data_IF_116888170714
#
_entry.id   IF_116888170714
#
_cell.length_a   1.000
_cell.length_b   1.000
_cell.length_c   1.000
_cell.angle_alpha   90.00
_cell.angle_beta   90.00
_cell.angle_gamma   90.00
#
_symmetry.space_group_name_H-M   'P 1'
#
loop_
_entity.id
_entity.type
_entity.pdbx_description
1 polymer ?
#
# COMPACT_ATOMS: atom_id res chain seq x y z
N UNK A 1 -22.70 -4.70 -43.80
CA UNK A 1 -23.28 -6.20 -43.48
C UNK A 1 -23.09 -5.93 -42.10
N UNK A 2 -24.37 -6.16 -41.10
CA UNK A 2 -24.96 -6.39 -39.92
C UNK A 2 -24.32 -7.92 -39.89
N UNK A 3 -23.25 -8.27 -38.96
CA UNK A 3 -22.88 -9.58 -38.60
C UNK A 3 -24.02 -9.90 -37.32
N UNK A 4 -25.26 -10.78 -37.04
CA UNK A 4 -25.92 -11.29 -35.96
C UNK A 4 -24.81 -11.65 -35.41
N UNK A 5 -24.29 -11.34 -34.25
CA UNK A 5 -23.88 -12.38 -33.36
C UNK A 5 -25.33 -13.12 -32.68
N UNK A 6 -25.58 -13.86 -32.81
CA UNK A 6 -26.54 -14.69 -32.35
C UNK A 6 -25.97 -14.68 -30.96
N UNK A 7 -26.90 -14.17 -29.87
CA UNK A 7 -26.95 -14.16 -28.56
C UNK A 7 -27.24 -15.33 -27.99
N UNK A 8 -26.59 -16.33 -28.46
CA UNK A 8 -26.34 -17.61 -27.08
C UNK A 8 -27.22 -17.62 -25.47
N UNK A 9 -28.26 -16.81 -25.69
CA UNK A 9 -28.92 -16.68 -24.62
C UNK A 9 -28.72 -18.03 -23.31
N UNK A 10 -27.71 -17.69 -22.35
CA UNK A 10 -27.02 -19.14 -21.66
C UNK A 10 -28.28 -18.49 -20.90
N UNK A 11 -29.20 -19.22 -20.49
CA UNK A 11 -29.67 -19.09 -19.60
C UNK A 11 -29.40 -20.23 -18.54
N UNK A 12 -28.58 -18.89 -17.80
CA UNK A 12 -28.47 -19.89 -15.84
C UNK A 12 -29.23 -20.41 -15.22
N UNK A 13 -30.08 -21.44 -15.42
CA UNK A 13 -29.99 -22.76 -15.04
C UNK A 13 -29.55 -22.54 -13.87
N UNK A 14 -29.96 -22.46 -12.54
CA UNK A 14 -29.80 -22.73 -11.06
C UNK A 14 -29.30 -24.42 -11.18
N UNK A 15 -28.22 -24.62 -11.44
CA UNK A 15 -27.79 -25.66 -11.60
C UNK A 15 -26.94 -25.72 -10.16
N UNK A 16 -27.21 -25.75 -8.76
CA UNK A 16 -26.40 -26.13 -8.30
C UNK A 16 -25.41 -27.50 -7.71
N UNK A 17 -24.25 -26.87 -8.17
CA UNK A 17 -23.77 -28.37 -8.22
C UNK A 17 -23.44 -29.47 -7.18
N UNK A 18 -24.40 -29.97 -6.96
CA UNK A 18 -24.43 -30.87 -5.72
C UNK A 18 -23.94 -32.16 -6.27
N UNK A 19 -23.35 -32.67 -5.03
CA UNK A 19 -22.74 -33.91 -5.44
C UNK A 19 -23.23 -34.82 -5.18
N UNK A 20 -24.86 -34.83 -4.46
CA UNK A 20 -25.71 -35.26 -4.18
C UNK A 20 -26.77 -35.78 -5.67
N UNK A 21 -26.46 -34.64 -6.58
CA UNK A 21 -27.99 -34.95 -7.47
C UNK A 21 -26.83 -36.11 -8.26
N UNK A 22 -25.48 -35.62 -9.24
CA UNK A 22 -24.59 -36.57 -9.84
C UNK A 22 -24.92 -37.93 -9.18
N UNK A 23 -24.46 -38.48 -7.95
CA UNK A 23 -24.92 -40.00 -7.49
C UNK A 23 -26.43 -40.26 -7.51
N UNK A 24 -27.08 -39.00 -7.49
CA UNK A 24 -28.72 -39.83 -8.16
C UNK A 24 -28.22 -40.20 -9.65
N UNK A 25 -27.50 -39.76 -10.40
CA UNK A 25 -27.75 -39.36 -11.37
C UNK A 25 -26.84 -41.39 -12.26
N UNK A 26 -25.91 -41.01 -11.18
CA UNK A 26 -24.91 -42.54 -11.30
C UNK A 26 -26.21 -44.02 -10.65
N UNK A 27 -26.99 -43.17 -9.68
CA UNK A 27 -27.81 -44.11 -9.11
C UNK A 27 -29.03 -44.49 -10.52
N UNK A 28 -29.22 -44.00 -11.25
CA UNK A 28 -30.38 -43.90 -12.14
C UNK A 28 -29.64 -44.72 -13.43
N UNK A 29 -27.94 -44.29 -14.09
CA UNK A 29 -27.77 -44.92 -14.84
C UNK A 29 -27.40 -46.79 -14.59
N UNK A 30 -27.28 -46.50 -13.23
CA UNK A 30 -26.96 -47.93 -13.13
C UNK A 30 -28.01 -48.95 -12.67
N UNK A 31 -29.10 -48.49 -12.69
CA UNK A 31 -30.65 -48.90 -12.53
C UNK A 31 -31.04 -48.93 -13.88
N UNK A 32 -30.66 -48.27 -15.25
CA UNK A 32 -31.09 -48.34 -16.13
C UNK A 32 -31.49 -49.71 -16.45
N UNK A 33 -31.22 -50.72 -16.60
CA UNK A 33 -31.09 -52.17 -16.78
C UNK A 33 -32.14 -53.10 -15.32
N UNK A 34 -33.41 -53.17 -15.86
CA UNK A 34 -34.29 -53.72 -14.91
C UNK A 34 -33.57 -54.68 -14.41
N UNK A 35 -34.35 -55.42 -13.38
CA UNK A 35 -34.15 -56.65 -12.61
C UNK A 35 -34.66 -57.62 -13.29
N UNK A 36 -36.36 -57.33 -13.98
CA UNK A 36 -36.59 -58.36 -14.73
C UNK A 36 -36.11 -58.54 -16.20
N UNK A 37 -35.53 -57.60 -17.07
CA UNK A 37 -35.02 -57.59 -17.91
C UNK A 37 -33.33 -58.77 -18.04
N UNK A 38 -32.92 -58.28 -16.98
CA UNK A 38 -31.40 -59.21 -16.49
C UNK A 38 -31.91 -60.63 -16.30
N UNK A 39 -32.80 -60.89 -15.71
CA UNK A 39 -33.62 -62.33 -15.37
C UNK A 39 -34.53 -62.86 -16.60
N UNK A 40 -34.32 -62.19 -17.84
CA UNK A 40 -35.04 -63.02 -18.84
C UNK A 40 -33.39 -63.56 -19.84
N UNK A 41 -32.75 -62.94 -19.40
CA UNK A 41 -31.32 -63.06 -20.60
C UNK A 41 -30.72 -64.47 -19.50
N UNK A 42 -30.54 -64.67 -18.74
CA UNK A 42 -29.81 -65.77 -17.64
C UNK A 42 -30.26 -66.92 -18.02
N UNK A 43 -29.51 -67.88 -17.93
CA UNK A 43 -29.74 -69.38 -18.67
C UNK A 43 -30.21 -70.45 -17.13
N UNK A 44 -31.14 -70.14 -17.02
CA UNK A 44 -31.86 -70.69 -15.67
C UNK A 44 -32.30 -72.16 -15.76
N UNK A 45 -31.91 -72.80 -17.04
CA UNK A 45 -31.90 -74.29 -17.19
C UNK A 45 -30.34 -75.11 -16.68
N UNK A 46 -29.57 -74.06 -16.55
CA UNK A 46 -27.68 -74.72 -16.02
C UNK A 46 -27.61 -74.24 -14.68
N UNK A 47 -27.99 -73.33 -14.25
CA UNK A 47 -27.79 -72.20 -12.72
C UNK A 47 -28.83 -72.62 -11.25
N UNK A 48 -29.61 -73.75 -11.66
CA UNK A 48 -30.55 -73.47 -10.54
C UNK A 48 -30.13 -72.93 -8.65
N UNK A 49 -29.06 -73.49 -8.66
CA UNK A 49 -28.57 -72.91 -7.15
C UNK A 49 -27.60 -71.69 -7.62
N UNK A 50 -27.43 -70.84 -8.22
CA UNK A 50 -27.19 -69.38 -8.39
C UNK A 50 -28.12 -68.52 -8.26
N UNK A 51 -27.90 -67.42 -7.09
CA UNK A 51 -28.70 -66.60 -6.62
C UNK A 51 -28.53 -65.27 -7.17
N UNK A 52 -28.78 -65.47 -8.58
CA UNK A 52 -28.82 -64.23 -10.02
C UNK A 52 -29.30 -63.04 -9.37
N UNK A 53 -30.39 -62.60 -8.78
CA UNK A 53 -30.57 -61.55 -8.81
C UNK A 53 -29.85 -60.58 -7.10
N UNK A 54 -29.60 -61.44 -6.07
CA UNK A 54 -27.95 -61.06 -5.28
C UNK A 54 -26.81 -60.65 -5.89
N UNK A 55 -26.43 -61.70 -7.04
CA UNK A 55 -25.24 -61.33 -7.77
C UNK A 55 -25.51 -59.80 -8.82
N UNK A 56 -26.44 -59.59 -9.34
CA UNK A 56 -27.07 -58.87 -10.03
C UNK A 56 -27.09 -57.45 -9.20
N UNK A 57 -27.18 -57.32 -8.05
CA UNK A 57 -27.39 -56.38 -7.22
C UNK A 57 -26.06 -55.85 -6.72
N UNK A 58 -25.33 -57.03 -6.17
CA UNK A 58 -24.12 -56.73 -6.11
C UNK A 58 -23.14 -56.05 -7.39
N UNK A 59 -23.07 -56.65 -8.70
CA UNK A 59 -22.70 -56.18 -10.00
C UNK A 59 -23.20 -54.34 -9.87
N UNK A 60 -24.10 -54.20 -9.83
CA UNK A 60 -24.95 -53.00 -9.99
C UNK A 60 -24.09 -52.08 -8.88
N UNK A 61 -23.97 -51.91 -7.40
CA UNK A 61 -23.42 -51.49 -6.79
C UNK A 61 -21.33 -51.56 -6.88
N UNK A 62 -21.15 -52.51 -7.34
CA UNK A 62 -19.85 -52.66 -7.86
C UNK A 62 -19.48 -51.39 -9.03
N UNK A 63 -20.19 -51.36 -10.10
CA UNK A 63 -20.11 -50.36 -10.70
C UNK A 63 -20.33 -49.08 -10.26
N UNK A 64 -21.31 -48.83 -9.38
CA UNK A 64 -21.95 -47.56 -8.80
C UNK A 64 -20.77 -47.25 -7.85
N UNK A 65 -19.92 -47.85 -7.11
CA UNK A 65 -18.89 -47.69 -6.08
C UNK A 65 -17.59 -47.23 -6.87
N UNK A 66 -17.57 -48.21 -8.39
CA UNK A 66 -16.10 -47.45 -9.20
C UNK A 66 -16.64 -46.23 -9.63
N UNK A 67 -17.98 -46.10 -10.17
CA UNK A 67 -18.45 -44.45 -10.82
C UNK A 67 -18.51 -43.32 -10.17
N UNK A 68 -18.30 -43.51 -8.73
CA UNK A 68 -18.33 -42.74 -7.68
C UNK A 68 -16.49 -42.76 -7.30
N UNK A 69 -15.72 -43.26 -7.35
CA UNK A 69 -14.35 -43.81 -6.99
C UNK A 69 -13.77 -42.42 -8.07
N UNK A 70 -14.06 -42.90 -9.45
CA UNK A 70 -13.70 -42.63 -10.13
C UNK A 70 -14.11 -40.99 -10.41
N UNK A 71 -14.79 -40.55 -10.00
CA UNK A 71 -15.24 -39.06 -10.16
C UNK A 71 -14.30 -38.32 -9.26
N UNK A 72 -14.77 -39.10 -7.70
CA UNK A 72 -14.35 -38.54 -7.31
C UNK A 72 -12.62 -38.24 -6.87
N UNK A 73 -11.84 -38.96 -7.60
CA UNK A 73 -10.22 -38.94 -8.03
C UNK A 73 -9.91 -38.24 -8.66
N UNK A 74 -11.27 -37.58 -9.44
CA UNK A 74 -10.67 -36.99 -11.06
C UNK A 74 -11.60 -35.22 -10.23
N UNK A 75 -12.48 -35.32 -9.46
CA UNK A 75 -12.80 -34.09 -8.60
C UNK A 75 -11.98 -33.53 -8.06
N UNK A 76 -10.86 -34.13 -6.94
CA UNK A 76 -10.19 -34.07 -6.09
C UNK A 76 -8.50 -33.70 -7.31
N UNK A 77 -8.23 -34.48 -8.05
CA UNK A 77 -7.52 -33.80 -9.28
C UNK A 77 -7.43 -32.61 -9.66
N UNK A 78 -8.48 -32.24 -10.02
CA UNK A 78 -8.70 -31.00 -10.51
C UNK A 78 -8.98 -29.90 -9.85
N UNK A 79 -8.85 -30.07 -8.46
CA UNK A 79 -9.13 -29.02 -7.14
C UNK A 79 -10.47 -28.13 -7.94
N UNK A 80 -11.90 -29.37 -8.10
CA UNK A 80 -12.93 -28.66 -8.24
C UNK A 80 -13.28 -27.61 -6.89
N UNK A 81 -13.04 -28.20 -5.55
CA UNK A 81 -13.49 -27.53 -4.84
C UNK A 81 -12.69 -25.96 -4.58
N UNK A 82 -11.56 -25.90 -5.08
CA UNK A 82 -11.45 -24.46 -5.18
C UNK A 82 -11.41 -23.79 -6.47
N UNK A 83 -11.97 -24.26 -7.16
CA UNK A 83 -12.39 -23.77 -8.58
C UNK A 83 -13.76 -23.26 -7.82
N UNK A 84 -14.87 -23.80 -7.01
CA UNK A 84 -16.18 -23.24 -6.70
C UNK A 84 -15.96 -22.07 -5.76
N UNK A 85 -14.98 -22.53 -4.85
CA UNK A 85 -14.59 -21.20 -3.64
C UNK A 85 -14.70 -19.94 -4.85
N UNK A 86 -13.40 -19.98 -5.61
CA UNK A 86 -13.33 -18.75 -6.29
C UNK A 86 -14.58 -18.27 -7.24
N UNK A 87 -15.34 -19.25 -7.97
CA UNK A 87 -16.92 -18.50 -8.19
C UNK A 87 -17.57 -18.34 -7.23
N UNK A 88 -17.71 -18.95 -6.00
CA UNK A 88 -18.79 -18.27 -5.14
C UNK A 88 -18.26 -16.98 -4.90
N UNK A 89 -16.91 -16.51 -4.87
CA UNK A 89 -16.01 -14.82 -4.11
C UNK A 89 -16.52 -14.05 -5.32
N UNK A 90 -16.27 -14.64 -6.67
CA UNK A 90 -16.43 -13.90 -7.93
C UNK A 90 -18.35 -13.33 -8.05
N UNK A 91 -19.05 -14.30 -7.78
CA UNK A 91 -20.26 -14.31 -7.64
C UNK A 91 -20.60 -12.87 -6.79
N UNK A 92 -20.26 -13.36 -5.21
CA UNK A 92 -20.44 -12.22 -4.28
C UNK A 92 -20.21 -11.15 -4.56
N UNK A 93 -18.86 -10.82 -5.15
CA UNK A 93 -18.03 -9.61 -5.63
C UNK A 93 -18.99 -9.14 -6.78
N UNK A 94 -19.71 -9.53 -7.38
CA UNK A 94 -20.54 -8.74 -8.48
C UNK A 94 -21.78 -8.99 -8.87
N UNK A 95 -22.42 -9.21 -7.84
CA UNK A 95 -24.03 -9.31 -7.33
C UNK A 95 -24.32 -7.81 -7.06
N UNK A 96 -24.12 -6.87 -6.12
CA UNK A 96 -23.82 -5.62 -6.14
C UNK A 96 -23.41 -4.79 -7.42
N UNK A 97 -23.13 -5.08 -8.73
CA UNK A 97 -22.67 -4.43 -9.62
C UNK A 97 -24.46 -3.89 -10.67
N UNK A 98 -24.38 -3.21 -10.95
CA UNK A 98 -25.75 -3.01 -11.37
C UNK A 98 -25.86 -3.52 -12.53
N UNK A 99 -27.45 -4.68 -12.48
CA UNK A 99 -28.05 -5.50 -13.26
C UNK A 99 -27.74 -5.08 -14.78
N UNK A 100 -27.93 -4.21 -15.39
CA UNK A 100 -27.85 -3.64 -16.43
C UNK A 100 -27.15 -3.29 -17.10
N UNK A 101 -25.81 -3.61 -16.44
CA UNK A 101 -24.78 -3.61 -17.71
C UNK A 101 -24.17 -4.93 -17.83
N UNK A 102 -23.63 -5.06 -18.96
CA UNK A 102 -23.43 -6.29 -19.41
C UNK A 102 -21.66 -5.87 -19.02
N UNK A 103 -21.23 -6.92 -18.39
CA UNK A 103 -19.84 -6.62 -17.63
C UNK A 103 -19.19 -7.43 -19.33
N UNK A 104 -17.52 -6.49 -19.09
CA UNK A 104 -16.87 -6.90 -19.97
C UNK A 104 -16.48 -8.18 -19.90
N UNK A 105 -16.51 -9.24 -20.77
CA UNK A 105 -15.89 -10.45 -21.42
C UNK A 105 -14.46 -10.08 -22.16
N UNK A 106 -13.45 -10.93 -21.60
CA UNK A 106 -11.79 -11.41 -22.58
C UNK A 106 -12.98 -12.10 -23.78
N UNK A 107 -12.71 -11.31 -24.89
CA UNK A 107 -12.82 -12.17 -26.12
C UNK A 107 -11.56 -13.34 -26.43
N UNK A 108 -11.90 -14.34 -26.55
CA UNK A 108 -10.32 -15.39 -27.21
C UNK A 108 -9.91 -15.06 -28.04
N UNK A 109 -9.97 -13.55 -29.35
CA UNK A 109 -9.43 -13.34 -29.96
C UNK A 109 -8.52 -11.79 -29.87
N UNK A 110 -9.05 -11.38 -28.90
CA UNK A 110 -8.14 -10.25 -28.51
C UNK A 110 -7.66 -9.67 -27.37
N UNK A 111 -6.23 -10.88 -27.18
CA UNK A 111 -5.16 -10.45 -26.76
C UNK A 111 -4.85 -9.34 -26.65
N UNK A 112 -4.64 -8.55 -27.22
CA UNK A 112 -4.21 -6.78 -27.10
C UNK A 112 -4.90 -6.31 -26.69
N UNK A 113 -6.30 -6.30 -26.13
CA UNK A 113 -7.47 -5.54 -25.65
C UNK A 113 -7.50 -6.14 -23.92
N UNK A 114 -6.85 -7.49 -23.66
CA UNK A 114 -6.43 -8.23 -22.95
C UNK A 114 -5.54 -7.31 -21.83
N UNK A 115 -4.25 -7.49 -22.51
CA UNK A 115 -2.82 -6.78 -22.13
C UNK A 115 -3.38 -5.49 -21.89
N UNK A 116 -4.00 -4.58 -22.67
CA UNK A 116 -4.57 -3.23 -22.31
C UNK A 116 -4.97 -2.99 -21.08
N UNK A 117 -6.27 -3.91 -20.71
CA UNK A 117 -6.77 -3.62 -19.76
C UNK A 117 -6.02 -4.08 -18.18
N UNK A 118 -4.97 -5.18 -18.49
CA UNK A 118 -3.66 -5.17 -17.28
C UNK A 118 -2.93 -3.96 -17.27
N UNK A 119 -2.60 -3.59 -18.34
CA UNK A 119 -1.28 -2.45 -17.92
C UNK A 119 -2.38 -1.28 -17.64
N UNK A 120 -3.23 -0.63 -18.09
CA UNK A 120 -4.06 0.29 -17.45
C UNK A 120 -4.32 0.31 -16.10
N UNK A 121 -4.41 -1.20 -14.82
CA UNK A 121 -4.42 -1.35 -14.04
C UNK A 121 -3.59 -1.02 -13.21
N UNK A 122 -2.17 -1.49 -13.72
CA UNK A 122 -0.73 -1.58 -13.36
C UNK A 122 -0.49 -0.05 -13.41
N UNK A 123 -0.75 0.72 -14.35
CA UNK A 123 -0.95 2.45 -14.63
C UNK A 123 -1.61 3.12 -13.41
N UNK A 124 -2.73 2.71 -12.92
CA UNK A 124 -3.48 3.53 -12.23
C UNK A 124 -2.91 3.00 -10.59
N UNK A 125 -2.12 2.21 -10.67
CA UNK A 125 -1.76 1.80 -9.06
C UNK A 125 0.05 2.30 -9.29
N UNK A 126 0.38 2.82 -10.27
CA UNK A 126 1.53 3.46 -10.74
C UNK A 126 1.21 4.81 -10.33
N UNK A 127 -0.09 5.33 -10.62
CA UNK A 127 -0.46 7.07 -10.64
C UNK A 127 -0.42 7.21 -9.28
N UNK A 128 -1.53 6.21 -8.53
CA UNK A 128 -1.43 6.62 -7.24
C UNK A 128 -0.63 6.69 -6.17
N UNK A 129 0.98 5.88 -6.44
CA UNK A 129 1.91 5.66 -5.76
C UNK A 129 2.59 7.05 -6.03
N UNK A 130 2.88 7.53 -7.22
CA UNK A 130 3.63 8.64 -7.63
C UNK A 130 2.70 10.22 -6.85
N UNK A 131 1.07 10.04 -7.14
CA UNK A 131 0.63 11.18 -6.92
C UNK A 131 0.47 11.05 -5.03
N UNK A 132 0.78 10.16 -3.85
CA UNK A 132 1.39 10.34 -2.90
C UNK A 132 2.98 10.34 -2.87
N UNK A 133 3.57 9.86 -3.35
CA UNK A 133 5.11 10.27 -3.24
C UNK A 133 5.16 12.06 -3.31
N UNK A 134 4.53 12.57 -4.72
CA UNK A 134 4.39 14.25 -4.86
C UNK A 134 3.97 15.07 -3.50
N UNK A 135 2.91 14.10 -2.98
CA UNK A 135 2.41 14.77 -1.68
C UNK A 135 3.30 14.76 -0.48
N UNK A 136 4.10 14.20 -0.40
CA UNK A 136 5.05 14.16 0.47
C UNK A 136 6.02 14.76 0.49
N UNK A 137 6.27 14.90 -0.69
CA UNK A 137 7.45 15.73 -1.19
C UNK A 137 7.01 17.45 -0.77
N UNK A 138 6.09 17.76 -1.26
CA UNK A 138 5.22 18.89 -1.27
C UNK A 138 4.99 19.50 0.26
N UNK A 139 4.82 18.26 1.48
CA UNK A 139 4.48 18.07 2.41
C UNK A 139 5.82 19.18 3.09
N UNK A 140 7.22 17.90 2.28
CA UNK A 140 8.18 18.50 3.37
C UNK A 140 8.79 19.48 2.49
N UNK A 141 8.68 19.99 1.35
CA UNK A 141 9.40 21.57 1.54
C UNK A 141 8.48 22.63 1.71
N UNK A 142 7.14 22.42 1.53
CA UNK A 142 6.71 23.16 2.85
C UNK A 142 7.05 23.58 4.42
N UNK A 143 7.33 22.25 5.05
CA UNK A 143 7.79 22.17 5.93
C UNK A 143 9.41 22.97 6.15
N UNK A 144 10.21 22.77 5.33
CA UNK A 144 11.33 23.60 5.01
C UNK A 144 11.40 25.11 4.67
N UNK A 145 10.62 25.13 3.67
CA UNK A 145 9.94 26.87 3.46
C UNK A 145 9.51 27.70 4.81
N UNK A 146 8.78 27.13 5.53
CA UNK A 146 8.76 27.83 7.02
C UNK A 146 9.67 28.08 8.28
N UNK A 147 10.67 26.62 8.23
CA UNK A 147 12.04 26.58 8.75
C UNK A 147 12.73 27.72 8.15
N UNK A 148 12.89 27.96 7.05
CA UNK A 148 13.84 29.18 6.24
C UNK A 148 13.41 30.53 6.55
N UNK A 149 12.31 30.26 6.78
CA UNK A 149 11.80 31.95 6.55
C UNK A 149 12.29 32.61 8.52
N UNK A 150 11.74 31.63 9.14
CA UNK A 150 11.66 31.51 10.62
C UNK A 150 13.27 31.92 10.74
N UNK A 151 14.27 31.20 10.37
CA UNK A 151 15.62 31.42 10.45
C UNK A 151 16.18 32.72 9.63
N UNK A 152 15.56 32.78 8.65
CA UNK A 152 15.48 34.59 7.77
C UNK A 152 14.99 35.73 8.92
N UNK A 153 14.25 35.51 9.74
CA UNK A 153 13.82 36.53 10.58
C UNK A 153 14.48 36.63 11.63
N UNK A 154 15.21 35.53 12.07
CA UNK A 154 16.17 35.46 13.32
C UNK A 154 17.61 36.43 12.78
N UNK A 155 17.88 36.24 11.61
CA UNK A 155 19.10 36.42 11.22
C UNK A 155 18.79 38.01 11.14
N UNK A 156 17.69 38.75 10.53
CA UNK A 156 17.23 39.97 10.22
C UNK A 156 17.52 40.86 11.92
N UNK A 157 16.81 39.99 12.77
CA UNK A 157 16.38 40.65 14.39
C UNK A 157 18.34 40.68 14.88
N UNK A 158 18.88 39.81 14.50
CA UNK A 158 20.71 40.08 14.88
C UNK A 158 21.23 40.74 13.85
N UNK A 159 20.93 40.99 13.26
CA UNK A 159 21.33 42.39 12.45
C UNK A 159 20.83 43.35 12.59
N UNK A 160 20.09 43.91 13.24
CA UNK A 160 19.54 44.91 13.36
C UNK A 160 20.00 45.37 15.42
N UNK A 161 20.44 44.39 16.18
CA UNK A 161 20.65 44.32 17.52
C UNK A 161 22.55 44.71 16.75
N UNK A 162 22.83 44.08 15.82
CA UNK A 162 24.38 44.18 15.53
C UNK A 162 24.69 45.57 15.24
N UNK A 163 23.87 46.52 14.32
CA UNK A 163 23.89 47.76 14.17
C UNK A 163 23.41 48.77 15.56
N UNK A 164 22.57 48.18 16.23
CA UNK A 164 22.29 49.08 17.85
C UNK A 164 23.24 48.85 18.51
N UNK A 165 24.32 48.14 18.89
CA UNK A 165 25.66 48.05 19.40
C UNK A 165 26.63 48.99 19.25
N UNK A 166 26.40 48.98 17.42
CA UNK A 166 28.08 49.70 16.68
C UNK A 166 27.59 51.00 17.05
N UNK A 167 26.34 51.47 16.95
CA UNK A 167 25.62 52.58 17.03
C UNK A 167 25.90 53.41 18.55
N UNK A 168 25.43 52.59 19.36
CA UNK A 168 26.17 52.61 20.95
C UNK A 168 27.64 53.04 20.95
N UNK A 169 28.79 52.00 20.48
CA UNK A 169 29.58 51.88 20.77
C UNK A 169 30.79 53.61 19.78
N UNK A 170 29.85 53.89 19.03
CA UNK A 170 30.21 55.11 18.20
C UNK A 170 30.14 56.22 19.06
N UNK A 171 28.91 56.07 19.82
CA UNK A 171 28.55 57.42 20.67
C UNK A 171 29.22 57.06 21.83
N UNK A 172 29.76 56.01 22.56
CA UNK A 172 30.93 55.66 23.62
C UNK A 172 32.51 56.37 23.21
N UNK A 173 32.95 56.09 22.18
CA UNK A 173 33.92 56.41 21.40
C UNK A 173 33.81 57.98 21.48
N UNK A 174 32.85 58.59 20.59
CA UNK A 174 32.78 60.36 21.06
C UNK A 174 33.02 60.90 22.13
N UNK A 175 31.95 60.30 22.82
CA UNK A 175 32.03 60.84 24.32
C UNK A 175 33.40 60.51 25.25
N UNK A 176 34.14 59.35 25.24
CA UNK A 176 35.40 59.21 25.28
C UNK A 176 36.29 60.53 24.69
N UNK A 177 36.36 60.64 23.35
CA UNK A 177 37.11 61.33 22.74
C UNK A 177 37.19 62.88 23.29
N UNK A 178 35.75 62.99 23.47
CA UNK A 178 35.23 64.50 23.65
C UNK A 178 35.89 65.02 25.24
N UNK A 179 35.61 64.07 26.11
CA UNK A 179 36.21 63.78 27.72
C UNK A 179 37.86 63.95 27.34
N UNK A 180 38.62 63.46 26.72
CA UNK A 180 40.05 63.73 25.99
C UNK A 180 40.72 64.80 25.64
N UNK A 181 39.62 65.31 24.94
CA UNK A 181 39.90 66.57 24.66
C UNK A 181 39.73 67.63 25.61
N UNK A 182 38.74 67.64 25.87
CA UNK A 182 38.52 68.71 27.32
C UNK A 182 39.60 68.29 28.40
N UNK A 183 39.90 66.93 28.70
CA UNK A 183 41.46 66.86 29.91
C UNK A 183 42.79 67.54 29.54
N UNK A 184 42.58 67.59 27.78
CA UNK A 184 44.05 68.03 27.13
C UNK A 184 44.08 69.36 27.29
N UNK A 185 42.64 70.15 26.97
CA UNK A 185 42.57 71.78 26.66
C UNK A 185 43.17 72.02 28.54
N UNK A 186 42.27 71.19 29.57
CA UNK A 186 42.29 71.71 31.11
C UNK A 186 43.66 71.59 31.33
N UNK A 187 44.64 70.49 31.12
CA UNK A 187 45.88 70.63 31.05
C UNK A 187 46.36 71.52 30.60
N UNK A 188 46.11 72.02 29.56
CA UNK A 188 46.99 73.26 29.01
C UNK A 188 46.67 74.44 29.19
N UNK A 189 45.50 74.34 29.64
CA UNK A 189 44.89 75.94 30.66
C UNK A 189 45.15 76.18 32.09
N UNK A 190 45.67 74.91 32.58
CA UNK A 190 46.10 75.14 34.29
C UNK A 190 47.67 75.16 33.90
N UNK A 191 48.31 74.59 33.33
CA UNK A 191 49.73 74.55 33.33
C UNK A 191 50.18 76.72 33.21
N UNK A 192 49.18 77.07 33.35
CA UNK A 192 49.97 78.25 33.64
C UNK A 192 51.04 78.69 34.76
N UNK A 193 51.11 77.64 35.66
CA UNK A 193 52.37 77.59 36.53
C UNK A 193 53.37 76.59 35.89
N UNK A 194 54.18 76.11 35.17
CA UNK A 194 55.28 75.52 35.39
C UNK A 194 56.00 75.73 36.40
N UNK A 195 55.58 74.98 37.83
CA UNK A 195 56.44 74.32 39.25
C UNK A 195 57.24 73.44 38.27
N UNK A 196 58.34 73.36 37.97
CA UNK A 196 59.10 72.46 38.08
C UNK A 196 59.25 71.45 39.02
N UNK A 197 58.19 70.51 39.52
CA UNK A 197 58.50 69.46 40.74
C UNK A 197 59.35 68.36 40.21
N UNK A 198 60.75 68.67 40.47
CA UNK A 198 61.46 67.13 40.44
C UNK A 198 61.06 66.21 40.80
N UNK A 199 59.80 65.15 40.45
CA UNK A 199 59.26 64.03 40.98
C UNK A 199 60.38 63.09 41.13
N UNK A 200 61.48 62.79 42.14
CA UNK A 200 62.23 61.50 42.03
C UNK A 200 61.23 60.36 42.57
N UNK A 201 61.01 59.48 41.58
CA UNK A 201 60.51 58.02 41.70
C UNK A 201 61.39 57.63 42.23
N UNK A 202 60.94 57.02 43.86
CA UNK A 202 61.60 56.16 44.39
C UNK A 202 60.59 54.92 44.12
N UNK A 203 61.26 53.86 43.77
CA UNK A 203 60.99 52.46 42.93
C UNK A 203 60.05 51.85 44.51
N UNK A 204 59.48 52.38 45.52
CA UNK A 204 58.97 51.59 46.93
C UNK A 204 57.58 51.18 46.34
N UNK A 205 56.69 51.83 45.40
CA UNK A 205 55.43 51.52 45.41
C UNK A 205 55.09 50.59 44.50
N UNK A 206 55.82 49.77 44.06
CA UNK A 206 55.98 48.49 43.19
C UNK A 206 55.93 47.05 43.91
N UNK A 207 56.09 47.35 44.96
CA UNK A 207 56.06 46.18 45.92
C UNK A 207 54.45 45.10 46.03
N UNK A 208 54.64 44.11 45.30
CA UNK A 208 53.80 43.18 44.86
C UNK A 208 52.91 42.97 46.46
N UNK A 209 51.49 42.93 46.73
CA UNK A 209 51.10 42.19 47.23
C UNK A 209 49.90 41.19 46.71
N UNK A 210 51.00 39.65 46.64
CA UNK A 210 50.62 38.41 46.08
C UNK A 210 49.45 38.29 47.31
N UNK A 211 48.29 38.03 47.29
CA UNK A 211 47.64 37.39 48.50
C UNK A 211 47.56 36.02 48.07
N UNK A 212 47.67 35.43 49.73
CA UNK A 212 47.35 33.41 49.50
C UNK A 212 46.16 33.60 49.65
#
# INVERSE_FOLDING_TARGET
MGDKVDDVEMSSSEINFDNLTILKEFGNIVNLVRNEDFLETVPKAKLRRVKWMPMFNCLKQGILDEMVQELSAMWEYENMPLKLEILDKQKEKFMDMETDKVLWRPQLADVKAQLKASDVANLNKQKVLLENSAKEYEARVNKIKKILIAKRGYLKALQLDIQKYQRRNEDLVLKISDKLDHHQNLMKSALTDRIDIEIEWKEKDLEFNEIK
#
